data_IF_721571207858
#
_entry.id   IF_721571207858
#
_cell.length_a   1.000
_cell.length_b   1.000
_cell.length_c   1.000
_cell.angle_alpha   90.00
_cell.angle_beta   90.00
_cell.angle_gamma   90.00
#
_symmetry.space_group_name_H-M   'P 1'
#
loop_
_entity.id
_entity.type
_entity.pdbx_description
1 polymer ?
#
# COMPACT_ATOMS: atom_id res chain seq x y z
N UNK A 1 2.87 23.30 -0.16
CA UNK A 1 2.07 22.61 -0.97
C UNK A 1 2.01 21.26 -0.59
N UNK A 2 0.63 20.72 -1.08
CA UNK A 2 0.63 19.12 -0.69
C UNK A 2 1.34 18.21 -1.66
N UNK A 3 2.13 17.39 -2.24
CA UNK A 3 3.09 17.04 -2.97
C UNK A 3 2.13 16.26 -3.88
N UNK A 4 0.69 15.73 -3.38
CA UNK A 4 -0.21 14.87 -3.49
C UNK A 4 -1.29 15.30 -3.71
N UNK A 5 -2.25 15.32 -4.63
CA UNK A 5 -3.84 15.99 -4.49
C UNK A 5 -4.92 14.95 -4.09
N UNK A 6 -4.60 14.29 -3.04
CA UNK A 6 -5.45 12.69 -2.93
C UNK A 6 -6.50 13.42 -2.15
N UNK A 7 -7.39 14.03 -1.89
CA UNK A 7 -8.21 14.61 -0.79
C UNK A 7 -9.51 15.12 -2.42
N UNK A 8 -8.55 15.85 -3.38
CA UNK A 8 -8.81 16.04 -4.22
C UNK A 8 -9.11 14.91 -5.55
N UNK A 9 -8.22 13.92 -5.46
CA UNK A 9 -8.57 13.26 -6.61
C UNK A 9 -9.58 12.00 -5.60
N UNK A 10 -9.52 11.41 -4.52
CA UNK A 10 -10.70 11.01 -4.56
C UNK A 10 -12.03 11.50 -4.43
N UNK A 11 -12.22 12.77 -3.98
CA UNK A 11 -13.22 13.44 -3.91
C UNK A 11 -14.07 13.65 -5.71
N UNK A 12 -13.19 13.66 -6.57
CA UNK A 12 -13.61 13.32 -7.84
C UNK A 12 -14.05 12.12 -8.23
N UNK A 13 -13.22 11.17 -7.52
CA UNK A 13 -13.78 9.86 -7.98
C UNK A 13 -15.63 9.37 -7.11
N UNK A 14 -15.60 10.32 -5.85
CA UNK A 14 -17.21 9.85 -4.97
C UNK A 14 -17.60 11.10 -6.28
N UNK A 15 -17.67 12.12 -6.61
CA UNK A 15 -18.40 12.63 -7.39
C UNK A 15 -19.17 11.88 -8.35
N UNK A 16 -17.87 11.25 -9.58
CA UNK A 16 -18.62 10.55 -10.27
C UNK A 16 -19.11 9.30 -9.98
N UNK A 17 -19.09 8.86 -8.51
CA UNK A 17 -20.09 7.96 -8.04
C UNK A 17 -21.38 8.66 -7.57
N UNK A 18 -21.27 9.21 -7.37
CA UNK A 18 -22.83 10.08 -6.93
C UNK A 18 -23.36 10.68 -8.10
N UNK A 19 -22.75 11.08 -9.04
CA UNK A 19 -23.51 11.50 -10.34
C UNK A 19 -23.76 10.08 -11.49
N UNK A 20 -23.54 9.41 -11.42
CA UNK A 20 -23.76 8.24 -11.83
C UNK A 20 -25.07 7.03 -10.81
N UNK A 21 -24.77 7.68 -9.58
CA UNK A 21 -25.86 7.20 -8.88
C UNK A 21 -27.10 8.21 -8.95
N UNK A 22 -26.81 9.28 -9.31
CA UNK A 22 -27.84 10.44 -9.37
C UNK A 22 -28.75 10.19 -10.64
N UNK A 23 -27.82 9.83 -11.58
CA UNK A 23 -28.67 9.78 -12.97
C UNK A 23 -29.48 8.19 -13.13
N UNK A 24 -28.72 7.40 -12.57
CA UNK A 24 -29.91 5.80 -12.43
C UNK A 24 -30.91 6.52 -11.57
N UNK A 25 -30.98 7.24 -10.33
CA UNK A 25 -32.10 7.44 -9.37
C UNK A 25 -33.11 8.16 -10.69
N UNK A 26 -32.56 9.54 -11.39
CA UNK A 26 -33.35 9.96 -12.27
C UNK A 26 -33.89 8.94 -13.50
N UNK A 27 -33.67 8.05 -13.73
CA UNK A 27 -33.47 6.93 -14.82
C UNK A 27 -34.97 6.07 -14.71
N UNK A 28 -34.83 5.93 -13.05
CA UNK A 28 -35.66 4.51 -12.64
C UNK A 28 -36.96 5.46 -11.85
N UNK A 29 -36.92 6.61 -11.99
CA UNK A 29 -38.20 7.55 -10.65
C UNK A 29 -38.65 8.71 -11.48
N UNK A 30 -37.82 9.01 -12.21
CA UNK A 30 -37.79 10.49 -13.21
C UNK A 30 -37.98 11.71 -12.55
N UNK A 31 -37.26 11.60 -11.09
CA UNK A 31 -36.85 12.77 -10.50
C UNK A 31 -35.47 13.09 -10.09
N UNK A 32 -34.97 14.17 -10.56
CA UNK A 32 -33.51 14.17 -9.90
C UNK A 32 -33.10 14.30 -8.74
N UNK A 33 -31.82 14.36 -7.98
CA UNK A 33 -31.47 14.01 -6.48
C UNK A 33 -30.44 15.20 -6.86
N UNK A 34 -30.45 15.53 -5.69
CA UNK A 34 -29.03 16.60 -4.93
C UNK A 34 -28.30 15.33 -4.22
N UNK A 35 -26.58 15.86 -4.84
CA UNK A 35 -25.85 15.09 -4.23
C UNK A 35 -24.42 16.14 -3.86
N UNK A 36 -24.36 16.04 -2.52
CA UNK A 36 -23.33 16.75 -2.30
C UNK A 36 -22.16 15.95 -1.73
N UNK A 37 -20.56 15.95 -2.05
CA UNK A 37 -19.43 15.53 -2.20
C UNK A 37 -18.28 16.29 -1.04
N UNK A 38 -18.26 16.25 -0.16
CA UNK A 38 -17.57 17.53 0.42
C UNK A 38 -16.31 16.74 1.02
N UNK A 39 -15.31 17.51 0.61
CA UNK A 39 -13.49 17.02 0.39
C UNK A 39 -12.79 16.97 1.23
N UNK A 40 -13.59 17.70 2.48
CA UNK A 40 -13.42 17.24 3.79
C UNK A 40 -13.76 15.88 4.51
N UNK A 41 -14.64 14.93 4.18
CA UNK A 41 -15.01 14.08 4.54
C UNK A 41 -14.06 13.08 3.68
N UNK A 42 -13.65 12.71 2.42
CA UNK A 42 -13.03 12.22 1.86
C UNK A 42 -11.59 12.18 2.44
N UNK A 43 -11.21 13.84 2.77
CA UNK A 43 -9.54 13.98 3.54
C UNK A 43 -9.40 13.14 4.80
N UNK A 44 -10.76 13.13 5.64
CA UNK A 44 -10.92 12.40 6.70
C UNK A 44 -10.97 10.83 6.40
N UNK A 45 -11.72 10.18 5.55
CA UNK A 45 -11.61 9.13 5.19
C UNK A 45 -10.20 8.34 5.20
N UNK A 46 -9.41 8.76 3.95
CA UNK A 46 -8.44 9.01 3.89
C UNK A 46 -7.07 8.75 4.83
N UNK A 47 -7.63 9.42 5.58
CA UNK A 47 -6.44 9.73 7.39
C UNK A 47 -6.97 8.61 8.53
N UNK A 48 -8.34 7.86 7.95
CA UNK A 48 -8.33 6.92 8.80
C UNK A 48 -7.40 5.93 9.38
N UNK A 49 -6.85 5.28 8.48
CA UNK A 49 -5.34 4.32 8.61
C UNK A 49 -4.59 4.87 9.58
N UNK A 50 -4.22 5.97 9.20
CA UNK A 50 -2.91 6.55 10.16
C UNK A 50 -3.71 6.79 11.62
N UNK A 51 -4.75 7.23 11.64
CA UNK A 51 -5.92 7.61 12.97
C UNK A 51 -6.07 6.87 14.10
N UNK A 52 -6.01 5.38 12.95
CA UNK A 52 -6.50 4.36 13.87
C UNK A 52 -5.48 3.21 13.85
N UNK A 53 -3.99 4.11 13.73
CA UNK A 53 -2.70 3.21 13.79
C UNK A 53 -2.43 2.12 13.29
N UNK A 54 -3.17 1.95 11.87
CA UNK A 54 -3.03 0.68 11.03
C UNK A 54 -1.65 1.37 10.28
N UNK A 55 -1.49 2.45 9.52
CA UNK A 55 0.03 2.90 9.09
C UNK A 55 0.77 3.71 9.70
N UNK A 56 0.85 3.87 10.85
CA UNK A 56 2.06 4.59 11.63
C UNK A 56 2.76 3.70 11.73
N UNK A 57 3.89 3.97 11.62
CA UNK A 57 5.83 3.56 12.30
C UNK A 57 5.39 1.86 12.87
N UNK A 58 4.75 1.87 14.13
CA UNK A 58 4.31 1.04 14.84
C UNK A 58 3.24 -0.16 14.61
N UNK A 59 2.28 0.68 13.36
CA UNK A 59 1.36 -0.56 12.51
C UNK A 59 1.57 -1.64 12.16
N UNK A 60 0.64 -2.75 11.71
CA UNK A 60 1.15 -3.64 10.77
C UNK A 60 1.21 -3.28 9.53
N UNK A 61 0.60 -2.37 8.62
CA UNK A 61 1.06 -1.83 7.40
C UNK A 61 1.75 -0.54 7.64
N UNK A 62 2.27 -0.40 8.68
CA UNK A 62 3.20 1.23 8.22
C UNK A 62 4.80 0.66 8.71
N UNK A 63 5.31 -0.71 8.66
CA UNK A 63 6.57 -1.09 8.54
C UNK A 63 6.70 -1.95 10.20
N UNK A 64 6.09 -2.16 10.93
CA UNK A 64 6.36 -2.23 11.90
C UNK A 64 6.58 -4.21 12.49
N UNK A 65 6.10 -5.14 11.01
CA UNK A 65 6.86 -6.25 10.15
C UNK A 65 7.54 -6.16 9.69
N UNK A 66 8.76 -6.91 10.26
CA UNK A 66 9.92 -7.18 9.01
C UNK A 66 9.55 -7.95 7.94
N UNK A 67 8.66 -8.57 8.05
CA UNK A 67 8.05 -9.25 6.55
C UNK A 67 6.94 -7.93 5.39
N UNK A 68 6.64 -6.90 6.59
CA UNK A 68 6.09 -5.85 5.27
C UNK A 68 7.02 -4.24 5.50
N UNK A 69 7.92 -4.48 4.89
CA UNK A 69 8.48 -3.26 5.20
C UNK A 69 9.50 -2.88 3.33
N UNK A 70 10.58 -1.59 3.75
CA UNK A 70 11.08 -0.99 2.62
C UNK A 70 12.42 -1.31 3.08
N UNK A 71 13.44 -1.99 2.52
CA UNK A 71 14.88 -2.10 2.86
C UNK A 71 16.04 -2.13 1.89
N UNK A 72 16.93 -1.29 2.20
CA UNK A 72 17.97 -0.84 0.96
C UNK A 72 18.58 -2.39 0.86
N UNK A 73 18.59 -1.89 -0.58
CA UNK A 73 19.79 -2.73 -1.58
C UNK A 73 20.99 -1.99 -2.11
N UNK A 74 21.94 -2.61 -2.57
CA UNK A 74 23.33 -2.14 -2.74
C UNK A 74 23.27 -0.76 -4.04
N UNK A 75 22.19 -0.46 -4.99
CA UNK A 75 21.78 0.53 -5.79
C UNK A 75 20.35 1.03 -5.99
N UNK A 76 19.70 0.34 -4.07
CA UNK A 76 18.30 1.09 -4.46
C UNK A 76 17.58 0.36 -3.18
N UNK A 77 16.24 0.85 -3.49
CA UNK A 77 15.24 -0.12 -2.54
C UNK A 77 14.42 -1.16 -2.92
N UNK A 78 14.10 -2.21 -1.76
CA UNK A 78 13.40 -3.25 -2.47
C UNK A 78 12.03 -2.72 -1.16
N UNK A 79 11.08 -3.02 -1.78
CA UNK A 79 9.95 -3.78 -0.46
C UNK A 79 9.41 -4.85 -0.35
N UNK A 80 9.27 -5.52 0.74
CA UNK A 80 9.04 -6.81 1.09
C UNK A 80 7.50 -6.57 1.26
N UNK A 81 6.96 -7.27 1.06
CA UNK A 81 5.17 -7.22 1.27
C UNK A 81 4.77 -8.74 1.55
N UNK A 82 5.38 -9.29 2.87
CA UNK A 82 5.31 -10.73 2.91
C UNK A 82 4.45 -10.97 4.37
N UNK A 83 2.49 -10.33 4.40
CA UNK A 83 1.93 -10.35 5.09
C UNK A 83 1.24 -11.64 5.44
N UNK A 84 1.04 -12.58 4.33
CA UNK A 84 0.26 -13.92 4.88
C UNK A 84 1.43 -14.41 5.28
N UNK A 85 1.11 -15.52 5.93
CA UNK A 85 1.85 -16.88 6.92
C UNK A 85 2.86 -17.22 6.06
N UNK A 86 2.49 -17.88 4.86
CA UNK A 86 2.26 -19.14 3.64
C UNK A 86 3.64 -18.33 3.00
N UNK A 87 3.25 -16.70 2.58
CA UNK A 87 4.47 -15.88 1.80
C UNK A 87 6.08 -15.59 2.83
N UNK A 88 5.85 -15.17 4.45
CA UNK A 88 6.60 -15.09 5.03
C UNK A 88 7.34 -16.04 5.37
N UNK A 89 7.22 -17.63 5.57
CA UNK A 89 7.27 -18.95 6.00
C UNK A 89 8.83 -19.20 4.90
N UNK A 90 7.76 -19.20 3.28
CA UNK A 90 8.92 -18.59 2.23
C UNK A 90 9.62 -18.01 2.05
N UNK A 91 9.57 -17.15 1.88
CA UNK A 91 10.70 -15.58 2.25
C UNK A 91 11.84 -15.86 3.48
N UNK A 92 11.55 -15.94 4.52
CA UNK A 92 12.37 -16.50 5.24
C UNK A 92 13.12 -17.80 4.99
N UNK A 93 12.28 -19.09 4.53
CA UNK A 93 13.30 -20.38 4.07
C UNK A 93 13.98 -19.93 2.81
N UNK A 94 13.62 -19.33 1.71
CA UNK A 94 14.61 -19.27 0.68
C UNK A 94 15.63 -18.39 1.06
N UNK A 95 15.31 -17.35 2.05
CA UNK A 95 16.59 -16.46 2.61
C UNK A 95 17.70 -17.12 3.38
N UNK A 96 17.39 -18.29 4.19
CA UNK A 96 17.68 -18.70 5.41
C UNK A 96 17.96 -18.02 6.66
N UNK A 97 17.04 -17.57 7.33
CA UNK A 97 17.12 -16.54 7.99
C UNK A 97 15.79 -16.37 8.95
N UNK A 98 16.36 -16.19 10.48
CA UNK A 98 14.97 -16.45 11.11
C UNK A 98 14.10 -15.23 11.13
N UNK A 99 14.38 -13.89 10.54
CA UNK A 99 13.25 -12.84 10.10
C UNK A 99 13.26 -11.95 10.89
N UNK A 100 14.45 -10.82 11.84
CA UNK A 100 14.45 -10.50 12.21
C UNK A 100 14.44 -8.98 11.26
N UNK A 101 14.43 -7.64 11.57
CA UNK A 101 14.64 -6.29 10.70
C UNK A 101 15.95 -6.51 10.20
N UNK A 102 16.90 -6.73 11.16
CA UNK A 102 18.16 -6.59 11.48
C UNK A 102 18.92 -7.08 9.98
N UNK A 103 18.87 -8.60 10.27
CA UNK A 103 18.96 -9.36 9.24
C UNK A 103 18.81 -9.21 7.96
N UNK A 104 17.25 -8.91 7.76
CA UNK A 104 16.77 -8.71 6.49
C UNK A 104 17.43 -7.33 5.79
N UNK A 105 17.53 -6.36 6.78
CA UNK A 105 18.81 -4.90 5.89
C UNK A 105 19.66 -5.39 5.48
N UNK A 106 20.83 -6.05 6.66
CA UNK A 106 21.79 -6.75 6.30
C UNK A 106 22.27 -7.40 5.06
N UNK A 107 21.18 -8.33 4.66
CA UNK A 107 20.82 -9.42 3.67
C UNK A 107 20.80 -8.41 2.05
N UNK A 108 19.90 -7.85 2.68
CA UNK A 108 18.94 -7.19 1.35
C UNK A 108 19.99 -6.26 0.74
N UNK A 109 20.92 -5.15 1.52
CA UNK A 109 21.88 -4.59 0.82
C UNK A 109 23.18 -4.98 -0.12
N UNK A 110 22.97 -6.51 0.28
CA UNK A 110 24.47 -7.49 -0.53
C UNK A 110 23.98 -7.56 -1.53
N UNK A 111 22.95 -7.00 -2.47
CA UNK A 111 22.83 -7.37 -3.74
C UNK A 111 21.76 -6.28 -4.71
N UNK A 112 21.66 -5.99 -5.82
CA UNK A 112 21.19 -4.80 -6.49
C UNK A 112 20.15 -5.41 -6.23
N UNK A 113 18.63 -4.49 -6.69
CA UNK A 113 17.24 -4.40 -6.71
C UNK A 113 16.92 -5.24 -7.81
N UNK A 114 17.76 -5.16 -8.72
CA UNK A 114 17.25 -5.79 -10.20
C UNK A 114 17.46 -7.45 -9.89
N UNK A 115 18.90 -7.68 -9.27
CA UNK A 115 18.97 -9.25 -8.83
C UNK A 115 17.65 -9.45 -7.50
N UNK A 116 17.31 -9.05 -6.58
CA UNK A 116 16.31 -9.12 -5.56
C UNK A 116 15.31 -9.56 -6.35
N UNK A 117 14.49 -8.36 -7.22
CA UNK A 117 13.73 -8.59 -7.96
C UNK A 117 13.32 -9.62 -9.14
N UNK A 118 14.27 -10.33 -9.90
CA UNK A 118 14.55 -11.62 -10.36
C UNK A 118 14.70 -13.01 -9.56
N UNK A 119 15.07 -12.37 -8.42
CA UNK A 119 15.11 -13.64 -7.50
C UNK A 119 13.71 -14.12 -6.75
N UNK A 120 12.97 -13.12 -6.78
CA UNK A 120 11.66 -12.88 -6.10
C UNK A 120 10.84 -13.38 -6.94
N UNK A 121 10.61 -12.70 -8.40
CA UNK A 121 10.01 -13.76 -9.29
C UNK A 121 10.20 -15.26 -9.76
N UNK A 122 11.29 -15.61 -9.52
CA UNK A 122 11.65 -17.22 -9.44
C UNK A 122 11.07 -17.48 -8.35
N UNK A 123 10.73 -17.51 -7.04
CA UNK A 123 10.63 -17.60 -5.83
C UNK A 123 9.25 -17.60 -5.37
N UNK A 124 8.52 -16.61 -5.90
CA UNK A 124 6.88 -15.94 -5.69
C UNK A 124 7.09 -15.71 -4.42
N UNK A 125 7.80 -14.59 -4.16
CA UNK A 125 8.04 -13.83 -2.99
C UNK A 125 7.70 -12.51 -3.31
N UNK A 126 6.81 -11.56 -2.86
CA UNK A 126 5.92 -10.61 -2.67
C UNK A 126 7.43 -9.62 -2.22
N UNK A 127 8.25 -9.35 -3.29
CA UNK A 127 9.15 -8.65 -3.19
C UNK A 127 9.52 -7.67 -4.78
N UNK A 128 9.64 -6.49 -4.32
CA UNK A 128 9.48 -5.25 -6.02
C UNK A 128 10.25 -4.21 -5.62
N UNK A 129 10.98 -3.69 -6.65
CA UNK A 129 11.02 -1.94 -6.42
C UNK A 129 10.75 -1.12 -5.96
N UNK A 130 11.47 -0.18 -5.14
CA UNK A 130 10.59 1.10 -4.89
C UNK A 130 11.43 1.82 -6.18
N UNK A 131 10.10 2.57 -6.37
CA UNK A 131 10.47 3.82 -7.61
C UNK A 131 10.11 5.00 -7.26
#
# INVERSE_FOLDING_TARGET
MPRILLADLTSAERAVGEALAAVLHASRTGRGSLREVALSDLAQMMGDPVRHGLTTPDGILGGSLPGYGIYRASDGYVALAALEPHFWERTRAELGVEGSREELETLFAARSVADWEAWAGERDIPLARVR
#
